data_IF_852299023982
#
_entry.id   IF_852299023982
#
_cell.length_a   1.000
_cell.length_b   1.000
_cell.length_c   1.000
_cell.angle_alpha   90.00
_cell.angle_beta   90.00
_cell.angle_gamma   90.00
#
_symmetry.space_group_name_H-M   'P 1'
#
loop_
_entity.id
_entity.type
_entity.pdbx_description
1 polymer ?
#
# COMPACT_ATOMS: atom_id res chain seq x y z
N UNK A 1 16.26 -23.01 10.38
CA UNK A 1 16.08 -22.14 11.65
C UNK A 1 15.76 -20.84 11.62
N UNK A 2 16.89 -20.22 11.37
CA UNK A 2 17.11 -18.62 11.92
C UNK A 2 16.26 -17.89 11.23
N UNK A 3 15.98 -18.14 10.36
CA UNK A 3 14.64 -16.88 9.04
C UNK A 3 13.63 -17.22 10.31
N UNK A 4 12.91 -18.43 10.07
CA UNK A 4 11.82 -18.55 11.05
C UNK A 4 12.15 -17.39 12.69
N UNK A 5 13.02 -17.57 13.29
CA UNK A 5 13.37 -16.87 14.40
C UNK A 5 13.37 -15.05 13.88
N UNK A 6 14.09 -15.24 13.17
CA UNK A 6 14.02 -13.50 12.31
C UNK A 6 12.49 -13.12 11.90
N UNK A 7 12.14 -13.98 11.23
CA UNK A 7 10.61 -13.49 11.05
C UNK A 7 9.62 -13.20 12.36
N UNK A 8 9.87 -13.71 13.44
CA UNK A 8 9.03 -14.36 14.55
C UNK A 8 9.60 -12.85 15.32
N UNK A 9 10.91 -12.19 15.34
CA UNK A 9 11.37 -11.04 15.72
C UNK A 9 11.01 -9.80 14.73
N UNK A 10 10.98 -10.19 13.78
CA UNK A 10 10.21 -9.28 13.04
C UNK A 10 8.88 -8.23 13.18
N UNK A 11 8.06 -9.94 13.30
CA UNK A 11 6.66 -9.48 13.73
C UNK A 11 6.34 -9.03 15.52
N UNK A 12 7.53 -9.64 16.08
CA UNK A 12 7.33 -8.75 17.70
C UNK A 12 7.75 -7.27 17.16
N UNK A 13 8.82 -7.21 17.00
CA UNK A 13 9.33 -5.54 16.65
C UNK A 13 7.59 -4.90 15.95
N UNK A 14 7.12 -5.56 15.14
CA UNK A 14 5.98 -5.08 14.18
C UNK A 14 4.97 -4.44 15.28
N UNK A 15 4.65 -5.28 16.16
CA UNK A 15 3.36 -5.17 17.43
C UNK A 15 4.14 -4.09 18.14
N UNK A 16 5.46 -4.43 18.55
CA UNK A 16 6.26 -3.45 19.76
C UNK A 16 6.17 -1.14 19.46
N UNK A 17 6.58 -1.39 17.87
CA UNK A 17 6.63 0.02 17.34
C UNK A 17 5.00 0.29 16.74
N UNK A 18 4.16 -0.85 16.44
CA UNK A 18 2.83 -0.34 16.30
C UNK A 18 1.96 0.58 17.44
N UNK A 19 2.34 -0.32 18.45
CA UNK A 19 2.03 0.38 20.27
C UNK A 19 2.59 1.52 20.55
N UNK A 20 3.86 1.39 20.04
CA UNK A 20 4.12 2.93 20.45
C UNK A 20 3.51 4.08 19.31
N UNK A 21 3.32 3.48 17.81
CA UNK A 21 2.73 4.80 17.28
C UNK A 21 1.14 4.89 17.40
N UNK A 22 0.57 4.05 17.80
CA UNK A 22 -0.95 3.83 18.43
C UNK A 22 -1.16 4.71 19.65
N UNK A 23 0.00 4.82 20.55
CA UNK A 23 -0.01 5.86 21.49
C UNK A 23 0.22 7.52 20.95
N UNK A 24 0.77 7.66 19.70
CA UNK A 24 0.63 9.00 19.54
C UNK A 24 -0.70 10.22 18.94
N UNK A 25 -0.59 11.58 19.37
CA UNK A 25 -1.69 11.93 18.91
C UNK A 25 -2.26 11.54 17.25
N UNK A 26 -3.85 11.48 17.17
CA UNK A 26 -4.37 10.68 15.44
C UNK A 26 -4.23 12.01 14.56
N UNK A 27 -3.86 13.07 15.43
CA UNK A 27 -4.11 14.29 14.23
C UNK A 27 -2.22 14.34 13.43
N UNK A 28 -1.41 13.35 14.14
CA UNK A 28 -0.35 13.40 13.83
C UNK A 28 -0.28 12.53 12.19
N UNK A 29 -1.52 11.56 12.34
CA UNK A 29 -1.55 11.03 10.64
C UNK A 29 -3.04 11.41 10.23
N UNK A 30 -4.20 12.27 10.97
CA UNK A 30 -5.17 12.62 10.17
C UNK A 30 -5.42 13.72 10.11
N UNK A 31 -4.60 15.11 9.00
CA UNK A 31 -5.13 16.01 8.63
C UNK A 31 -6.07 16.20 8.05
N UNK A 32 -6.85 17.30 8.56
CA UNK A 32 -7.79 17.83 7.97
C UNK A 32 -8.18 19.24 7.98
N UNK A 33 -7.32 20.03 9.07
CA UNK A 33 -7.54 21.49 9.12
C UNK A 33 -6.18 21.56 9.77
N UNK A 34 -5.75 23.03 9.87
CA UNK A 34 -4.84 24.26 10.86
C UNK A 34 -5.17 23.46 12.17
N UNK A 35 -3.52 22.99 12.69
CA UNK A 35 -3.61 22.70 14.06
C UNK A 35 -2.45 23.07 14.53
N UNK A 36 -2.34 22.72 16.17
CA UNK A 36 -0.81 22.25 16.31
C UNK A 36 -0.97 21.18 17.50
N UNK A 37 0.08 20.65 17.06
CA UNK A 37 0.50 19.52 17.82
C UNK A 37 1.50 19.25 18.54
N UNK A 38 1.31 18.83 20.12
CA UNK A 38 2.47 18.55 20.98
C UNK A 38 2.67 16.88 21.51
N UNK A 39 4.13 16.70 20.89
CA UNK A 39 4.10 15.39 20.95
C UNK A 39 5.81 15.43 21.73
N UNK A 40 5.48 13.85 22.25
CA UNK A 40 6.78 13.80 24.11
C UNK A 40 7.71 13.14 22.56
N UNK A 41 8.79 13.68 22.93
CA UNK A 41 10.05 12.85 21.86
C UNK A 41 10.43 11.41 22.92
N UNK A 42 9.94 11.06 23.76
CA UNK A 42 10.22 9.36 24.49
C UNK A 42 9.88 8.64 23.53
N UNK A 43 8.35 8.19 23.09
CA UNK A 43 8.04 7.60 22.09
C UNK A 43 8.90 7.00 20.89
N UNK A 44 9.61 8.66 20.12
CA UNK A 44 10.73 8.61 19.05
C UNK A 44 11.59 7.30 19.33
N UNK A 45 12.66 7.84 20.93
CA UNK A 45 13.36 6.96 20.93
C UNK A 45 13.06 5.33 21.11
N UNK A 46 12.06 5.06 21.78
CA UNK A 46 11.90 4.03 21.97
C UNK A 46 11.66 3.04 20.62
N UNK A 47 11.08 3.93 20.03
CA UNK A 47 10.95 3.35 18.75
C UNK A 47 11.98 2.73 17.93
N UNK A 48 12.94 3.96 17.70
CA UNK A 48 14.19 3.73 17.06
C UNK A 48 14.90 2.61 17.82
N UNK A 49 14.94 2.41 18.83
CA UNK A 49 15.66 1.32 19.90
C UNK A 49 15.35 0.30 19.47
N UNK A 50 13.85 -0.47 19.07
CA UNK A 50 12.86 -1.52 18.81
C UNK A 50 13.34 -1.87 17.09
N UNK A 51 13.67 -0.54 16.12
CA UNK A 51 13.73 -1.20 15.24
C UNK A 51 15.55 -1.42 14.69
N UNK A 52 16.38 -0.49 15.57
CA UNK A 52 17.20 -0.78 15.51
C UNK A 52 17.85 -2.37 15.99
N UNK A 53 17.25 -2.53 17.28
CA UNK A 53 17.71 -3.73 17.62
C UNK A 53 17.18 -5.41 16.87
N UNK A 54 15.96 -4.72 15.98
CA UNK A 54 15.72 -5.80 14.88
C UNK A 54 17.01 -5.90 13.63
N UNK A 55 17.29 -4.61 13.37
CA UNK A 55 18.48 -4.86 12.16
C UNK A 55 19.48 -5.40 12.69
N UNK A 56 20.19 -5.41 13.80
CA UNK A 56 21.09 -5.71 14.33
C UNK A 56 20.96 -7.65 14.72
N UNK A 57 19.85 -7.67 14.98
CA UNK A 57 19.25 -9.50 15.06
C UNK A 57 19.51 -9.80 13.76
N UNK A 58 18.69 -9.23 12.76
CA UNK A 58 18.95 -10.02 11.62
C UNK A 58 20.48 -10.01 10.91
N UNK A 59 20.74 -8.66 11.07
CA UNK A 59 22.06 -8.65 10.38
C UNK A 59 23.13 -9.91 10.85
N UNK A 60 22.88 -10.27 12.41
CA UNK A 60 24.05 -11.47 12.96
C UNK A 60 23.45 -12.50 12.77
N UNK A 61 22.56 -12.78 12.13
CA UNK A 61 22.06 -14.02 11.98
C UNK A 61 21.73 -14.59 10.68
N UNK A 62 21.81 -13.83 9.78
CA UNK A 62 21.72 -13.61 8.30
C UNK A 62 22.78 -14.15 7.40
N UNK A 63 23.16 -15.15 6.78
CA UNK A 63 24.29 -15.59 6.19
C UNK A 63 24.55 -14.23 5.09
N UNK A 64 26.05 -14.12 4.57
CA UNK A 64 26.06 -13.70 3.38
C UNK A 64 25.17 -13.22 2.47
N UNK A 65 24.73 -12.28 1.99
CA UNK A 65 23.24 -12.07 1.38
C UNK A 65 23.98 -13.08 -0.30
N UNK A 66 23.02 -13.51 -1.00
CA UNK A 66 23.48 -13.75 -2.46
C UNK A 66 23.41 -12.10 -3.32
N UNK A 67 23.89 -11.94 -3.88
CA UNK A 67 24.07 -11.09 -5.09
C UNK A 67 22.23 -10.83 -5.57
N UNK A 68 21.80 -9.71 -5.03
CA UNK A 68 20.73 -9.20 -5.44
C UNK A 68 20.14 -9.34 -6.74
N UNK A 69 20.66 -9.44 -8.00
CA UNK A 69 20.67 -9.87 -8.86
C UNK A 69 19.93 -11.35 -9.62
N UNK A 70 20.44 -11.83 -8.39
CA UNK A 70 20.42 -13.78 -8.43
C UNK A 70 19.00 -13.94 -7.82
N UNK A 71 18.67 -13.12 -6.61
CA UNK A 71 17.50 -13.08 -5.86
C UNK A 71 16.17 -12.94 -6.97
N UNK A 72 16.73 -11.74 -7.21
CA UNK A 72 15.63 -11.12 -8.71
C UNK A 72 15.31 -12.22 -9.29
N UNK A 73 16.56 -12.87 -9.78
CA UNK A 73 16.19 -13.37 -11.00
C UNK A 73 15.38 -14.43 -10.88
N UNK A 74 15.63 -15.78 -9.81
CA UNK A 74 14.58 -16.58 -8.81
C UNK A 74 13.65 -16.02 -8.54
N UNK A 75 13.16 -15.10 -7.77
CA UNK A 75 12.28 -14.61 -7.76
C UNK A 75 11.06 -13.99 -8.75
N UNK A 76 11.43 -13.90 -10.00
CA UNK A 76 10.92 -13.92 -11.11
C UNK A 76 10.65 -14.90 -11.74
N UNK A 77 11.79 -15.93 -11.79
CA UNK A 77 11.31 -17.41 -12.56
C UNK A 77 10.38 -18.31 -11.61
N UNK A 78 10.15 -18.20 -10.23
CA UNK A 78 9.27 -18.32 -9.77
C UNK A 78 7.91 -17.64 -9.67
N UNK A 79 8.01 -16.24 -9.74
CA UNK A 79 6.74 -15.52 -10.14
C UNK A 79 5.92 -16.22 -11.72
N UNK A 80 6.81 -16.35 -12.11
CA UNK A 80 6.65 -16.86 -14.08
C UNK A 80 5.87 -18.89 -13.58
N UNK A 81 6.52 -19.29 -12.48
CA UNK A 81 5.90 -20.51 -12.37
C UNK A 81 4.81 -20.24 -11.71
N UNK A 82 4.43 -19.53 -10.38
CA UNK A 82 3.50 -19.48 -10.18
C UNK A 82 1.62 -19.18 -11.20
N UNK A 83 2.37 -18.26 -12.28
CA UNK A 83 0.96 -18.05 -13.16
C UNK A 83 0.76 -18.98 -13.86
N UNK A 84 1.85 -20.04 -14.41
CA UNK A 84 1.86 -21.07 -14.77
C UNK A 84 0.57 -21.98 -14.31
N UNK A 85 0.86 -21.97 -12.98
CA UNK A 85 0.35 -22.79 -12.19
C UNK A 85 -1.14 -22.49 -11.68
N UNK A 86 -1.37 -21.05 -11.97
CA UNK A 86 -2.53 -20.01 -11.55
C UNK A 86 -3.44 -21.16 -12.97
N UNK A 87 -2.88 -20.33 -13.80
CA UNK A 87 -3.81 -20.76 -14.96
C UNK A 87 -3.82 -21.94 -15.48
N UNK A 88 -3.36 -23.46 -14.94
CA UNK A 88 -3.42 -24.73 -14.51
C UNK A 88 -4.86 -24.96 -13.87
N UNK A 89 -5.29 -24.11 -12.88
CA UNK A 89 -6.32 -24.00 -11.75
C UNK A 89 -6.19 -25.08 -11.14
N UNK A 90 -5.16 -25.80 -10.63
CA UNK A 90 -4.54 -26.70 -9.92
C UNK A 90 -4.07 -25.93 -8.61
N UNK A 91 -5.15 -26.09 -7.46
CA UNK A 91 -4.92 -25.55 -6.27
C UNK A 91 -3.46 -25.81 -5.85
N UNK A 92 -3.76 -27.06 -5.42
CA UNK A 92 -2.15 -27.40 -4.65
C UNK A 92 -0.64 -26.77 -5.46
N UNK A 93 -0.76 -27.22 -6.92
CA UNK A 93 0.25 -26.50 -7.66
C UNK A 93 0.47 -24.89 -7.45
N UNK A 94 -0.62 -24.24 -7.14
CA UNK A 94 -0.74 -22.79 -6.39
C UNK A 94 -0.02 -22.38 -5.73
N UNK A 95 -0.40 -22.76 -4.80
CA UNK A 95 -0.34 -22.74 -3.07
C UNK A 95 1.67 -23.32 -3.29
N UNK A 96 1.90 -24.63 -3.84
CA UNK A 96 3.24 -24.85 -3.97
C UNK A 96 4.21 -24.03 -4.34
N UNK A 97 4.03 -23.39 -5.65
CA UNK A 97 4.64 -22.32 -6.23
C UNK A 97 4.62 -20.76 -5.78
N UNK A 98 3.34 -21.18 -4.96
CA UNK A 98 3.53 -19.23 -4.32
C UNK A 98 4.68 -19.38 -2.85
N UNK A 99 4.38 -20.55 -2.33
CA UNK A 99 5.32 -21.23 -0.80
C UNK A 99 6.65 -21.15 -1.35
N UNK A 100 7.38 -21.52 -2.70
CA UNK A 100 8.38 -21.13 -2.91
C UNK A 100 9.28 -20.07 -3.25
N UNK A 101 8.55 -18.29 -2.88
CA UNK A 101 9.09 -17.52 -2.87
C UNK A 101 9.75 -17.33 -1.84
N UNK A 102 8.86 -18.02 -0.43
CA UNK A 102 9.47 -17.94 0.80
C UNK A 102 11.45 -18.64 1.29
N UNK A 103 11.21 -19.47 0.54
CA UNK A 103 12.82 -19.99 0.10
C UNK A 103 13.81 -19.27 -0.78
N UNK A 104 13.01 -18.65 -1.54
CA UNK A 104 14.32 -17.49 -2.49
C UNK A 104 14.40 -16.35 -1.34
N UNK A 105 13.37 -16.16 -1.03
CA UNK A 105 13.44 -14.10 -0.28
C UNK A 105 12.19 -14.45 1.33
N UNK A 106 13.14 -15.69 2.64
CA UNK A 106 12.38 -15.59 3.61
C UNK A 106 11.94 -14.80 4.67
N UNK A 107 12.10 -13.39 4.53
CA UNK A 107 12.16 -12.81 5.07
C UNK A 107 10.90 -11.37 4.40
N UNK A 108 10.15 -11.78 3.64
CA UNK A 108 9.44 -11.58 2.49
C UNK A 108 8.08 -12.11 2.80
N UNK A 109 7.98 -13.04 3.99
CA UNK A 109 6.94 -13.76 4.76
C UNK A 109 6.00 -13.33 5.95
N UNK A 110 7.20 -12.30 6.18
CA UNK A 110 7.11 -11.43 7.62
C UNK A 110 5.89 -10.10 6.53
N UNK A 111 7.02 -9.16 5.92
CA UNK A 111 6.32 -8.38 5.27
C UNK A 111 5.54 -8.61 4.70
N UNK A 112 5.03 -9.83 3.90
CA UNK A 112 3.45 -10.58 2.88
C UNK A 112 2.49 -10.35 4.46
N UNK A 113 2.76 -10.61 5.26
CA UNK A 113 1.99 -11.08 6.60
C UNK A 113 1.23 -9.44 7.35
N UNK A 114 2.48 -9.01 7.44
CA UNK A 114 2.21 -6.85 7.78
C UNK A 114 1.11 -6.66 6.71
N UNK A 115 1.67 -6.77 5.43
CA UNK A 115 1.24 -6.44 4.44
C UNK A 115 -0.20 -6.63 4.05
N UNK A 116 -0.80 -7.51 4.77
CA UNK A 116 -2.00 -8.75 4.58
C UNK A 116 -2.37 -8.23 5.49
N UNK A 117 -1.76 -8.14 6.45
CA UNK A 117 -2.86 -6.94 7.98
C UNK A 117 -3.48 -6.36 7.59
N UNK A 118 -2.58 -4.86 7.36
CA UNK A 118 -3.05 -4.00 6.38
C UNK A 118 -4.18 -4.44 5.42
N UNK A 119 -3.82 -4.67 4.79
CA UNK A 119 -4.89 -5.02 3.64
C UNK A 119 -6.56 -5.14 3.94
N UNK A 120 -6.51 -6.52 4.79
CA UNK A 120 -7.28 -7.19 5.34
C UNK A 120 -8.48 -5.69 6.40
N UNK A 121 -7.82 -4.73 6.54
CA UNK A 121 -8.40 -3.62 8.21
C UNK A 121 -8.68 -2.97 7.39
N UNK A 122 -7.94 -2.27 6.38
CA UNK A 122 -8.15 -1.28 5.21
C UNK A 122 -9.09 -1.48 4.18
N UNK A 123 -9.55 -2.84 3.67
CA UNK A 123 -10.67 -2.99 2.48
C UNK A 123 -11.09 -4.22 2.44
N UNK A 124 -10.87 -4.92 3.50
CA UNK A 124 -11.67 -6.45 3.26
C UNK A 124 -11.91 -6.40 4.29
N UNK A 125 -12.23 -5.78 5.62
CA UNK A 125 -13.36 -6.38 6.17
C UNK A 125 -14.86 -5.45 6.11
N UNK A 126 -14.68 -4.39 5.46
CA UNK A 126 -15.77 -3.68 5.07
C UNK A 126 -16.37 -4.70 3.68
N UNK A 127 -15.69 -5.04 3.11
CA UNK A 127 -16.18 -6.32 1.71
C UNK A 127 -16.78 -6.88 2.18
N UNK A 128 -16.90 -7.44 3.08
CA UNK A 128 -16.83 -8.95 4.08
C UNK A 128 -18.07 -8.34 4.90
N UNK A 129 -18.06 -7.00 5.52
CA UNK A 129 -19.76 -7.14 5.96
C UNK A 129 -20.49 -6.43 5.21
N UNK A 130 -20.41 -5.92 4.00
CA UNK A 130 -21.38 -5.27 2.77
C UNK A 130 -21.53 -6.97 1.89
N UNK A 131 -20.94 -7.74 2.02
CA UNK A 131 -21.64 -9.00 1.95
C UNK A 131 -21.81 -9.85 1.95
N UNK A 132 -21.96 -9.72 3.91
CA UNK A 132 -23.37 -10.73 4.58
C UNK A 132 -24.83 -9.59 4.28
N UNK A 133 -24.88 -8.15 4.45
CA UNK A 133 -25.75 -7.40 4.26
C UNK A 133 -26.10 -7.61 2.66
N UNK A 134 -25.47 -7.48 2.02
CA UNK A 134 -25.81 -6.88 0.57
C UNK A 134 -26.42 -8.64 -0.30
N UNK A 135 -26.09 -9.59 0.01
CA UNK A 135 -26.02 -10.86 -0.42
C UNK A 135 -27.23 -11.30 -0.62
N UNK A 136 -28.05 -11.25 0.90
CA UNK A 136 -29.04 -11.71 1.06
C UNK A 136 -30.68 -10.98 0.09
N UNK A 137 -29.88 -9.76 -0.18
CA UNK A 137 -30.75 -8.86 -1.06
C UNK A 137 -31.01 -9.62 -2.37
N UNK A 138 -32.17 -9.27 -2.52
CA UNK A 138 -33.04 -9.38 -4.54
C UNK A 138 -32.62 -8.66 -5.28
N UNK A 139 -30.93 -8.29 -5.00
CA UNK A 139 -30.24 -7.11 -6.36
C UNK A 139 -30.62 -7.88 -7.93
N UNK A 140 -30.48 -7.23 -8.79
CA UNK A 140 -30.40 -6.91 -10.30
C UNK A 140 -29.65 -8.06 -10.97
N UNK A 141 -30.23 -9.40 -11.61
CA UNK A 141 -28.96 -10.43 -11.46
C UNK A 141 -28.03 -10.06 -12.99
N UNK A 142 -26.90 -8.73 -12.33
CA UNK A 142 -25.92 -8.73 -13.20
C UNK A 142 -25.05 -9.03 -13.27
N UNK A 143 -24.92 -10.52 -13.80
CA UNK A 143 -23.78 -11.52 -13.27
C UNK A 143 -22.55 -11.35 -14.72
N UNK A 144 -20.84 -11.40 -14.44
CA UNK A 144 -20.25 -10.98 -14.99
C UNK A 144 -19.24 -12.59 -14.63
N UNK A 145 -19.22 -13.04 -15.69
CA UNK A 145 -18.14 -14.28 -15.44
C UNK A 145 -16.55 -13.87 -15.19
N UNK A 146 -15.84 -14.74 -14.72
CA UNK A 146 -14.27 -14.24 -14.89
C UNK A 146 -13.86 -15.10 -15.86
N UNK A 147 -14.40 -14.84 -16.91
CA UNK A 147 -12.99 -15.21 -18.21
C UNK A 147 -12.01 -14.91 -18.75
N UNK A 148 -11.54 -15.74 -20.32
CA UNK A 148 -10.03 -14.56 -20.38
C UNK A 148 -10.45 -13.62 -21.28
N UNK A 149 -11.82 -13.06 -21.82
CA UNK A 149 -12.07 -12.28 -22.08
C UNK A 149 -12.02 -10.60 -20.78
N UNK A 150 -12.53 -10.88 -19.86
CA UNK A 150 -12.68 -10.57 -18.60
C UNK A 150 -11.23 -10.17 -18.32
N UNK A 151 -10.64 -10.98 -18.37
CA UNK A 151 -9.08 -10.66 -17.59
C UNK A 151 -7.93 -9.92 -18.56
N UNK A 152 -8.55 -10.66 -19.87
CA UNK A 152 -7.62 -9.22 -21.07
C UNK A 152 -8.10 -8.18 -21.12
N UNK A 153 -8.93 -7.51 -21.04
CA UNK A 153 -9.81 -6.51 -20.80
C UNK A 153 -9.66 -5.39 -19.85
N UNK A 154 -9.46 -6.17 -18.41
CA UNK A 154 -9.01 -5.60 -16.83
C UNK A 154 -7.67 -5.51 -17.29
N UNK A 155 -6.58 -6.23 -17.55
CA UNK A 155 -5.24 -5.86 -18.29
C UNK A 155 -5.14 -5.04 -19.36
N UNK A 156 -5.96 -4.92 -20.00
CA UNK A 156 -5.87 -4.02 -20.89
C UNK A 156 -6.42 -2.55 -20.42
N UNK A 157 -7.23 -2.23 -19.99
CA UNK A 157 -7.95 -1.24 -19.08
C UNK A 157 -6.93 -0.86 -18.08
N UNK A 158 -6.24 -1.80 -17.34
CA UNK A 158 -5.41 -0.79 -16.72
C UNK A 158 -3.93 -0.72 -17.13
N UNK A 159 -3.44 -1.41 -18.32
CA UNK A 159 -1.98 -0.99 -19.01
C UNK A 159 -2.70 0.72 -19.38
N UNK A 160 -3.58 0.75 -20.03
CA UNK A 160 -3.88 2.22 -20.62
C UNK A 160 -3.99 3.07 -19.99
N UNK A 161 -4.92 2.63 -18.20
CA UNK A 161 -4.39 3.69 -17.45
C UNK A 161 -3.37 4.04 -16.99
N UNK A 162 -2.46 2.99 -16.95
CA UNK A 162 -0.79 3.17 -16.64
C UNK A 162 -0.15 4.40 -17.90
N UNK A 163 -0.67 3.75 -18.93
CA UNK A 163 0.04 4.71 -20.12
C UNK A 163 -0.53 6.01 -20.24
N UNK A 164 -1.71 6.58 -20.05
CA UNK A 164 -2.01 7.79 -19.53
C UNK A 164 -1.50 8.41 -18.30
N UNK A 165 -0.65 8.00 -17.12
CA UNK A 165 -0.30 8.42 -15.94
C UNK A 165 0.44 8.61 -16.77
N UNK A 166 1.58 8.05 -17.25
CA UNK A 166 2.75 7.40 -17.34
C UNK A 166 3.72 8.75 -18.70
N UNK A 167 2.44 8.96 -19.42
CA UNK A 167 2.74 9.93 -20.50
C UNK A 167 1.84 11.06 -20.78
N UNK A 168 0.85 11.37 -20.38
CA UNK A 168 0.11 12.59 -20.56
C UNK A 168 -0.91 13.17 -19.10
N UNK A 169 -1.16 12.57 -18.00
CA UNK A 169 -1.24 13.22 -16.72
C UNK A 169 -0.74 12.84 -15.15
N UNK A 170 -0.42 13.89 -14.53
CA UNK A 170 0.22 13.90 -13.59
C UNK A 170 -0.97 14.77 -12.76
N UNK A 171 -1.28 15.17 -11.57
CA UNK A 171 -2.03 15.59 -10.82
C UNK A 171 -2.00 17.18 -10.48
N UNK A 172 -0.46 16.98 -10.30
CA UNK A 172 -0.17 18.98 -9.97
C UNK A 172 0.85 19.16 -11.03
N UNK A 173 1.82 18.67 -12.07
CA UNK A 173 2.54 19.01 -13.36
C UNK A 173 1.96 18.08 -13.98
N UNK A 174 3.26 18.15 -15.08
CA UNK A 174 3.83 17.43 -16.55
C UNK A 174 4.49 16.10 -16.23
N UNK A 175 3.96 14.84 -16.15
CA UNK A 175 4.93 13.64 -16.26
C UNK A 175 6.55 14.19 -16.85
N UNK A 176 7.33 13.55 -15.87
CA UNK A 176 8.94 13.31 -15.91
C UNK A 176 9.17 12.28 -17.23
N UNK A 177 9.54 13.43 -18.59
CA UNK A 177 9.55 12.31 -19.94
C UNK A 177 11.30 11.59 -19.35
N UNK A 178 11.00 10.28 -19.61
CA UNK A 178 12.10 8.87 -19.74
C UNK A 178 12.82 8.82 -20.84
N UNK A 179 13.95 8.53 -20.87
CA UNK A 179 14.63 7.60 -22.00
C UNK A 179 12.96 6.66 -22.59
N UNK A 180 13.58 6.50 -24.02
CA UNK A 180 12.41 5.30 -24.27
C UNK A 180 13.03 3.72 -23.63
N UNK A 181 14.61 3.51 -23.64
CA UNK A 181 14.95 2.59 -22.71
C UNK A 181 14.72 2.32 -21.72
N UNK A 182 14.87 3.38 -20.91
CA UNK A 182 13.99 3.33 -19.13
C UNK A 182 12.51 3.17 -19.08
N UNK A 183 12.11 4.15 -20.04
CA UNK A 183 10.34 3.86 -20.05
C UNK A 183 9.94 1.94 -20.42
N UNK A 184 10.93 1.64 -21.40
CA UNK A 184 10.46 -0.15 -21.72
C UNK A 184 10.64 -0.92 -20.41
N UNK A 185 12.04 -0.49 -19.85
CA UNK A 185 12.29 -1.34 -18.59
C UNK A 185 10.86 -1.05 -17.84
N UNK A 186 10.75 0.06 -17.19
CA UNK A 186 9.12 0.52 -16.37
C UNK A 186 8.15 -0.60 -16.90
N UNK A 187 7.91 -0.56 -18.34
CA UNK A 187 6.86 -1.21 -18.93
C UNK A 187 6.85 -2.82 -18.62
N UNK A 188 7.98 -3.14 -19.00
CA UNK A 188 8.21 -5.02 -18.94
C UNK A 188 8.50 -5.33 -17.34
N UNK A 189 9.31 -3.87 -16.83
CA UNK A 189 10.03 -5.05 -15.12
C UNK A 189 8.87 -4.39 -14.25
N UNK A 190 8.18 -3.49 -14.50
CA UNK A 190 6.92 -2.68 -13.52
C UNK A 190 5.91 -3.17 -13.34
N UNK A 191 5.48 -3.51 -14.95
CA UNK A 191 3.99 -4.65 -15.46
C UNK A 191 4.30 -5.99 -14.59
N UNK A 192 5.68 -6.56 -14.82
CA UNK A 192 5.45 -8.05 -14.56
C UNK A 192 5.90 -7.92 -12.90
N UNK A 193 6.29 -7.06 -12.47
CA UNK A 193 6.39 -7.05 -10.86
C UNK A 193 5.50 -6.51 -9.78
N UNK A 194 4.43 -5.91 -10.29
CA UNK A 194 2.92 -5.35 -9.79
C UNK A 194 2.24 -5.37 -10.28
N UNK A 195 1.46 -6.16 -11.99
CA UNK A 195 0.24 -6.25 -12.26
C UNK A 195 -0.19 -8.08 -12.70
N UNK A 196 1.19 -8.56 -12.28
CA UNK A 196 0.67 -10.08 -12.25
C UNK A 196 -0.13 -10.59 -11.36
N UNK A 197 0.18 -10.19 -10.21
CA UNK A 197 -1.13 -9.79 -9.08
C UNK A 197 -2.63 -9.80 -9.43
N UNK A 198 -2.86 -9.26 -10.26
CA UNK A 198 -4.23 -9.09 -10.89
C UNK A 198 -4.48 -10.59 -11.71
N UNK A 199 -3.27 -10.78 -12.55
CA UNK A 199 -3.16 -12.07 -13.49
C UNK A 199 -3.45 -13.44 -12.38
N UNK A 200 -3.13 -13.66 -11.41
CA UNK A 200 -2.48 -14.48 -10.43
C UNK A 200 -4.00 -14.74 -9.99
N UNK A 201 -4.80 -13.61 -9.15
CA UNK A 201 -6.12 -13.65 -8.45
C UNK A 201 -6.87 -13.94 -9.60
N UNK A 202 -7.10 -13.52 -10.77
CA UNK A 202 -8.43 -13.68 -11.90
C UNK A 202 -8.12 -14.94 -12.72
N UNK A 203 -6.89 -15.82 -13.20
CA UNK A 203 -6.63 -16.36 -13.81
C UNK A 203 -6.69 -17.53 -12.70
N UNK A 204 -6.89 -18.15 -11.60
CA UNK A 204 -7.25 -18.62 -10.36
C UNK A 204 -8.90 -18.72 -10.41
N UNK A 205 -9.58 -17.58 -10.03
CA UNK A 205 -10.51 -17.48 -10.10
C UNK A 205 -11.80 -17.44 -11.22
N UNK A 206 -10.97 -17.68 -12.11
CA UNK A 206 -11.60 -18.39 -14.20
C UNK A 206 -12.90 -19.11 -13.50
N UNK A 207 -13.72 -18.52 -14.67
CA UNK A 207 -15.14 -19.25 -14.42
C UNK A 207 -16.09 -19.12 -13.02
N UNK A 208 -15.31 -18.13 -12.44
CA UNK A 208 -16.55 -17.79 -11.15
C UNK A 208 -17.54 -16.36 -11.79
N UNK A 209 -18.78 -16.94 -11.19
CA UNK A 209 -19.29 -15.80 -11.19
C UNK A 209 -19.79 -14.47 -10.25
N UNK A 210 -19.50 -13.38 -10.70
CA UNK A 210 -20.23 -12.28 -9.46
C UNK A 210 -21.30 -11.55 -9.96
N UNK A 211 -21.62 -10.67 -8.98
CA UNK A 211 -22.90 -10.17 -9.22
C UNK A 211 -22.24 -8.20 -9.15
N UNK A 212 -22.21 -7.51 -10.60
CA UNK A 212 -22.20 -6.41 -10.38
C UNK A 212 -22.55 -5.47 -9.94
N UNK A 213 -23.87 -5.69 -9.91
CA UNK A 213 -24.97 -4.54 -8.96
C UNK A 213 -24.44 -4.78 -7.21
N UNK A 214 -24.13 -5.88 -6.67
CA UNK A 214 -23.22 -5.87 -5.24
C UNK A 214 -22.13 -4.67 -5.59
N UNK A 215 -21.31 -4.73 -6.36
CA UNK A 215 -20.30 -3.83 -6.34
C UNK A 215 -20.64 -1.90 -6.63
N UNK A 216 -22.02 -1.89 -7.41
CA UNK A 216 -22.48 -0.58 -8.13
C UNK A 216 -22.79 0.09 -6.35
N UNK A 217 -24.09 -0.90 -5.80
CA UNK A 217 -24.77 -0.72 -4.90
C UNK A 217 -23.58 -0.17 -3.40
N UNK A 218 -22.06 -0.83 -3.09
CA UNK A 218 -21.47 -0.92 -2.10
C UNK A 218 -20.64 0.52 -3.12
N UNK A 219 -20.47 0.53 -3.99
CA UNK A 219 -19.86 1.76 -4.63
C UNK A 219 -21.08 2.83 -4.34
N UNK A 220 -21.70 2.71 -4.88
CA UNK A 220 -23.36 3.78 -4.38
C UNK A 220 -23.18 4.35 -2.91
N UNK A 221 -23.70 3.27 -1.86
CA UNK A 221 -23.96 3.60 -0.25
C UNK A 221 -22.94 3.85 0.41
N UNK A 222 -21.30 3.64 -0.13
CA UNK A 222 -20.25 3.40 0.61
C UNK A 222 -20.23 2.46 2.02
N UNK A 223 -21.10 1.88 2.14
CA UNK A 223 -21.34 0.58 3.57
C UNK A 223 -19.55 0.05 3.75
N UNK A 224 -18.70 -0.66 3.13
CA UNK A 224 -17.64 -1.24 2.98
C UNK A 224 -16.54 -0.08 3.79
N UNK A 225 -16.78 1.13 2.79
CA UNK A 225 -15.74 2.36 2.84
C UNK A 225 -15.91 2.69 4.22
N UNK A 226 -17.22 3.22 4.95
CA UNK A 226 -17.80 2.84 6.20
C UNK A 226 -17.44 2.50 6.91
N UNK A 227 -17.30 0.83 7.22
CA UNK A 227 -17.05 0.27 8.17
C UNK A 227 -15.58 0.06 8.22
N UNK A 228 -14.48 0.10 6.88
CA UNK A 228 -13.20 0.06 7.20
C UNK A 228 -12.85 1.38 7.76
N UNK A 229 -13.39 2.62 7.12
CA UNK A 229 -13.02 3.99 8.11
C UNK A 229 -13.44 3.85 9.63
N UNK A 230 -14.47 3.26 9.77
CA UNK A 230 -14.33 3.11 11.82
C UNK A 230 -13.19 2.30 11.99
N UNK A 231 -12.58 0.73 11.36
CA UNK A 231 -11.92 -0.02 12.03
C UNK A 231 -10.54 0.92 11.92
N UNK A 232 -9.96 1.79 10.96
CA UNK A 232 -9.17 2.74 10.98
C UNK A 232 -8.91 3.91 11.76
N UNK A 233 -10.46 4.06 12.04
CA UNK A 233 -10.23 5.65 13.37
C UNK A 233 -9.98 4.97 14.40
N UNK A 234 -10.25 3.74 14.83
CA UNK A 234 -10.56 3.15 16.52
C UNK A 234 -9.25 2.55 16.56
N UNK A 235 -8.34 1.57 16.03
CA UNK A 235 -7.10 0.77 16.64
C UNK A 235 -6.64 0.94 15.41
N UNK A 236 -6.74 0.93 13.95
CA UNK A 236 -5.53 0.51 13.71
C UNK A 236 -5.73 1.64 11.75
N UNK A 237 -4.83 3.07 12.01
CA UNK A 237 -4.52 3.74 11.29
C UNK A 237 -4.08 3.10 10.33
N UNK A 238 -4.18 3.26 8.94
CA UNK A 238 -3.58 3.25 7.50
C UNK A 238 -1.61 3.66 7.69
N UNK A 239 -1.82 5.21 7.80
CA UNK A 239 -0.88 5.75 7.95
C UNK A 239 0.22 5.24 8.73
N UNK A 240 0.03 4.47 10.33
CA UNK A 240 0.89 4.01 11.21
C UNK A 240 1.31 2.95 10.57
N UNK A 241 0.48 1.87 9.77
CA UNK A 241 -0.03 0.63 9.81
C UNK A 241 1.62 0.82 8.37
N UNK A 242 1.40 1.42 7.56
CA UNK A 242 1.80 1.27 6.51
C UNK A 242 3.54 2.45 6.67
N UNK A 243 3.48 3.33 7.04
CA UNK A 243 4.83 4.00 8.31
C UNK A 243 5.70 2.86 8.73
N UNK A 244 5.36 1.86 9.17
CA UNK A 244 5.95 0.79 10.26
C UNK A 244 6.28 -0.39 9.54
N UNK A 245 5.21 -0.97 8.47
CA UNK A 245 5.88 -2.10 7.70
C UNK A 245 6.81 -1.77 7.20
N UNK A 246 5.95 0.11 6.01
CA UNK A 246 7.07 0.27 5.35
C UNK A 246 8.63 0.42 5.45
N UNK A 247 8.98 0.62 6.54
CA UNK A 247 10.35 1.25 7.50
C UNK A 247 10.79 0.15 7.54
N UNK A 248 10.00 -1.12 8.05
CA UNK A 248 10.51 -2.51 8.40
C UNK A 248 11.50 -3.22 7.46
N UNK A 249 10.54 -3.06 6.11
CA UNK A 249 10.70 -3.58 4.58
C UNK A 249 12.17 -2.93 4.19
N UNK A 250 12.01 -1.56 5.26
CA UNK A 250 13.72 -1.22 4.43
C UNK A 250 14.94 -1.14 5.16
N UNK A 251 14.83 -2.58 5.81
CA UNK A 251 15.69 -2.60 6.65
C UNK A 251 17.08 -3.48 6.02
N UNK A 252 18.26 -3.00 6.13
CA UNK A 252 19.01 -3.75 4.83
C UNK A 252 18.68 -5.14 4.45
N UNK A 253 18.44 -5.94 5.56
CA UNK A 253 18.85 -7.67 5.27
C UNK A 253 17.39 -8.12 4.54
N UNK A 254 15.93 -7.60 5.37
CA UNK A 254 14.57 -7.48 4.42
C UNK A 254 14.71 -7.37 3.14
N UNK A 255 14.64 -5.86 2.74
CA UNK A 255 14.95 -5.25 1.92
C UNK A 255 15.34 -5.70 0.62
N UNK A 256 16.46 -6.65 0.89
CA UNK A 256 16.67 -7.12 -0.43
C UNK A 256 15.77 -8.36 -0.80
N UNK A 257 14.67 -9.03 0.45
CA UNK A 257 14.12 -10.16 0.16
C UNK A 257 12.71 -9.64 0.31
N UNK A 258 12.35 -8.55 0.72
CA UNK A 258 11.06 -8.26 0.54
C UNK A 258 10.36 -7.04 -0.57
N UNK A 259 11.25 -5.97 -0.19
CA UNK A 259 11.05 -4.70 -0.86
C UNK A 259 11.79 -4.43 -1.77
N UNK A 260 13.04 -4.70 -2.00
CA UNK A 260 13.65 -4.16 -3.11
C UNK A 260 13.65 -4.37 -4.59
N UNK A 261 12.83 -5.64 -4.75
CA UNK A 261 12.02 -5.90 -5.83
C UNK A 261 10.97 -4.48 -6.24
N UNK A 262 10.51 -4.10 -5.51
CA UNK A 262 9.58 -2.54 -5.42
C UNK A 262 10.55 -2.02 -6.07
N UNK A 263 11.39 -1.52 -5.76
CA UNK A 263 12.59 -0.34 -6.35
C UNK A 263 13.55 -0.45 -6.57
N UNK A 264 13.22 -1.93 -7.57
CA UNK A 264 14.83 -2.17 -8.42
C UNK A 264 14.67 -1.04 -9.44
N UNK A 265 13.77 -0.30 -9.91
CA UNK A 265 14.55 0.98 -11.28
C UNK A 265 14.29 1.98 -9.64
N UNK A 266 15.30 2.27 -10.36
CA UNK A 266 15.11 3.70 -9.62
C UNK A 266 14.76 4.91 -10.05
N UNK A 267 14.12 5.77 -9.58
CA UNK A 267 12.97 6.59 -9.89
C UNK A 267 11.62 5.68 -10.63
N UNK A 268 10.79 6.11 -10.73
CA UNK A 268 9.40 5.56 -11.10
C UNK A 268 8.62 5.84 -12.08
N UNK A 269 7.44 4.87 -12.65
CA UNK A 269 6.62 5.57 -13.88
C UNK A 269 5.30 4.57 -13.06
N UNK A 270 4.04 4.91 -13.45
CA UNK A 270 3.01 4.10 -12.94
C UNK A 270 2.43 3.01 -13.32
N UNK A 271 3.76 2.35 -14.37
CA UNK A 271 3.82 0.74 -14.20
C UNK A 271 3.92 0.27 -13.20
N UNK A 272 5.11 0.79 -12.17
CA UNK A 272 5.75 0.72 -10.97
C UNK A 272 4.57 0.46 -10.14
N UNK A 273 3.47 1.03 -9.73
CA UNK A 273 2.39 1.40 -8.99
C UNK A 273 1.94 0.13 -8.63
N UNK A 274 1.87 -0.91 -7.64
CA UNK A 274 0.84 -1.51 -7.47
C UNK A 274 -0.55 -1.74 -7.17
N UNK A 275 -1.49 -3.13 -6.93
CA UNK A 275 -2.72 -2.45 -7.31
C UNK A 275 -3.32 -1.74 -5.67
N UNK A 276 -2.73 -1.59 -4.72
CA UNK A 276 -2.88 -1.63 -3.27
C UNK A 276 -2.25 -0.50 -2.70
N UNK A 277 -0.60 -0.85 -2.78
CA UNK A 277 0.43 0.37 -2.07
C UNK A 277 1.42 0.49 -3.10
N UNK A 278 2.35 0.69 -2.36
CA UNK A 278 4.07 0.41 -3.18
C UNK A 278 4.79 -1.18 -2.73
N UNK A 279 4.20 -1.67 -3.00
CA UNK A 279 4.37 -3.27 -2.94
C UNK A 279 5.21 -3.62 -4.20
N UNK A 280 5.82 -4.90 -3.85
CA UNK A 280 6.20 -6.02 -4.88
C UNK A 280 5.61 -7.49 -4.80
N UNK A 281 5.84 -7.99 -5.89
CA UNK A 281 5.48 -9.42 -5.77
C UNK A 281 5.94 -10.68 -4.81
N UNK A 282 7.25 -10.38 -3.91
CA UNK A 282 7.31 -10.85 -2.61
C UNK A 282 6.30 -10.45 -1.63
N UNK A 283 5.76 -9.52 -1.55
CA UNK A 283 4.88 -9.34 -0.06
C UNK A 283 3.24 -8.72 -0.23
N UNK A 284 3.18 -10.03 -1.60
CA UNK A 284 1.72 -9.93 -1.98
C UNK A 284 1.07 -11.42 -1.63
N UNK A 285 1.82 -12.29 -1.45
CA UNK A 285 1.42 -13.73 -1.01
C UNK A 285 -0.31 -13.88 -0.27
N UNK A 286 -0.66 -12.81 0.66
CA UNK A 286 -1.82 -13.33 1.47
C UNK A 286 -2.56 -12.67 0.90
N UNK A 287 -2.62 -11.62 0.39
CA UNK A 287 -3.11 -10.75 -0.56
C UNK A 287 -4.17 -11.41 -1.54
N UNK A 288 -3.41 -11.93 -2.10
CA UNK A 288 -3.65 -12.89 -2.98
C UNK A 288 -4.63 -14.08 -2.87
N UNK A 289 -4.08 -14.83 -1.85
CA UNK A 289 -5.63 -15.51 -1.14
C UNK A 289 -6.41 -15.01 -0.41
N UNK A 290 -6.60 -13.31 0.05
CA UNK A 290 -7.44 -12.87 0.81
C UNK A 290 -8.88 -12.82 -0.91
N UNK A 291 -8.12 -12.05 -2.04
CA UNK A 291 -9.14 -11.91 -2.64
C UNK A 291 -9.02 -13.74 -3.68
N UNK A 292 -8.72 -14.54 -3.88
CA UNK A 292 -9.10 -15.83 -4.03
C UNK A 292 -10.25 -16.21 -3.32
N UNK A 293 -10.21 -16.00 -2.10
CA UNK A 293 -10.87 -16.86 -0.70
C UNK A 293 -12.27 -16.48 -0.63
N UNK A 294 -12.14 -14.79 -0.83
CA UNK A 294 -13.30 -14.52 -1.03
C UNK A 294 -14.70 -14.84 -2.14
N UNK A 295 -13.37 -14.52 -3.58
CA UNK A 295 -14.44 -14.83 -4.79
C UNK A 295 -14.55 -16.57 -4.46
N UNK A 296 -13.93 -17.13 -4.04
CA UNK A 296 -13.86 -18.80 -4.39
C UNK A 296 -15.18 -19.61 -3.25
N UNK A 297 -15.02 -19.02 -2.10
CA UNK A 297 -15.99 -19.42 -0.56
C UNK A 297 -16.81 -18.80 -0.81
N UNK A 298 -16.75 -17.43 -0.79
CA UNK A 298 -18.35 -16.44 -0.45
C UNK A 298 -19.13 -16.22 -1.64
N UNK A 299 -18.70 -16.50 -3.09
CA UNK A 299 -18.97 -16.23 -4.29
C UNK A 299 -19.36 -14.66 -4.56
N UNK A 300 -18.46 -13.59 -3.58
CA UNK A 300 -18.40 -12.10 -4.29
C UNK A 300 -17.69 -12.11 -4.56
N UNK A 301 -17.73 -10.81 -5.30
CA UNK A 301 -16.50 -9.93 -6.27
C UNK A 301 -15.42 -10.22 -5.14
N UNK A 302 -13.85 -10.13 -6.24
CA UNK A 302 -12.62 -9.36 -5.09
C UNK A 302 -12.45 -8.64 -4.42
N UNK A 303 -11.79 -8.48 -3.35
CA UNK A 303 -11.27 -7.24 -3.02
C UNK A 303 -11.14 -5.71 -3.60
N UNK A 304 -9.64 -6.49 -4.87
CA UNK A 304 -9.46 -5.80 -5.66
C UNK A 304 -9.98 -5.29 -6.93
N UNK A 305 -11.91 -5.13 -7.22
CA UNK A 305 -12.62 -4.91 -7.51
C UNK A 305 -13.36 -3.99 -6.63
N UNK A 306 -13.25 -3.92 -5.75
CA UNK A 306 -14.10 -2.47 -5.09
C UNK A 306 -13.99 -1.12 -5.34
N UNK A 307 -15.02 -0.52 -5.60
CA UNK A 307 -14.56 1.14 -6.24
C UNK A 307 -13.26 1.62 -5.43
N UNK A 308 -13.32 1.61 -4.18
CA UNK A 308 -12.53 1.87 -3.12
C UNK A 308 -11.01 1.83 -3.53
N UNK A 309 -11.14 0.23 -3.77
CA UNK A 309 -9.90 -0.38 -4.07
C UNK A 309 -9.21 0.27 -5.75
N UNK A 310 -10.52 0.37 -6.84
CA UNK A 310 -10.10 0.45 -7.86
C UNK A 310 -9.68 2.28 -7.91
N UNK A 311 -10.02 2.77 -7.33
CA UNK A 311 -9.58 4.39 -6.66
C UNK A 311 -8.37 4.33 -5.91
N UNK A 312 -8.01 3.54 -5.29
CA UNK A 312 -6.68 3.85 -4.90
C UNK A 312 -5.60 3.52 -5.49
N UNK A 313 -6.25 2.57 -6.61
CA UNK A 313 -4.98 1.98 -7.65
C UNK A 313 -4.49 3.28 -8.86
N UNK A 314 -5.70 4.25 -9.19
CA UNK A 314 -5.71 5.23 -9.50
C UNK A 314 -4.90 5.96 -9.13
N UNK A 315 -4.95 6.55 -7.90
CA UNK A 315 -4.01 7.21 -7.12
C UNK A 315 -2.58 6.65 -6.80
N UNK A 316 -2.29 5.47 -7.04
CA UNK A 316 -1.33 5.04 -6.25
C UNK A 316 -0.12 5.37 -7.67
N UNK A 317 -1.04 5.05 -9.38
CA UNK A 317 -0.29 5.20 -10.05
C UNK A 317 0.20 6.74 -10.41
N UNK A 318 -0.57 7.66 -9.72
CA UNK A 318 -0.25 9.13 -9.80
C UNK A 318 1.12 9.02 -8.68
N UNK A 319 0.51 8.69 -8.23
CA UNK A 319 1.88 8.68 -6.66
C UNK A 319 3.43 8.10 -6.98
N UNK A 320 3.10 6.80 -8.15
CA UNK A 320 4.36 6.19 -8.77
C UNK A 320 4.66 7.08 -9.99
N UNK A 321 4.08 8.17 -10.12
CA UNK A 321 4.72 8.94 -11.75
C UNK A 321 5.27 10.26 -11.30
N UNK A 322 6.35 9.77 -11.31
CA UNK A 322 7.86 11.39 -11.21
C UNK A 322 7.11 12.51 -11.83
N UNK A 323 7.01 13.77 -11.56
CA UNK A 323 6.88 15.05 -11.85
C UNK A 323 8.00 16.08 -12.30
N UNK A 324 7.44 16.65 -13.92
CA UNK A 324 8.60 17.67 -13.85
C UNK A 324 8.12 18.70 -13.18
N UNK A 325 9.65 18.59 -11.63
CA UNK A 325 9.80 19.71 -10.78
C UNK A 325 11.32 19.15 -10.76
N UNK A 326 11.75 20.34 -10.16
CA UNK A 326 13.28 20.63 -9.28
C UNK A 326 13.12 20.26 -7.68
N UNK A 327 14.17 19.20 -7.32
CA UNK A 327 14.08 19.15 -5.93
C UNK A 327 13.47 18.26 -5.18
N UNK A 328 13.48 17.51 -3.87
CA UNK A 328 12.51 17.27 -3.23
C UNK A 328 11.32 18.15 -2.60
N UNK A 329 10.78 18.63 -3.53
CA UNK A 329 9.26 18.79 -3.24
C UNK A 329 8.33 17.95 -2.59
N UNK A 330 7.50 18.58 -1.68
CA UNK A 330 6.91 17.37 -0.82
C UNK A 330 5.89 16.99 -1.72
N UNK A 331 5.65 17.55 -2.65
CA UNK A 331 4.33 17.00 -3.93
C UNK A 331 4.97 15.50 -4.67
N UNK A 332 6.15 15.22 -4.55
CA UNK A 332 6.50 14.21 -4.91
C UNK A 332 7.28 13.18 -4.00
N UNK A 333 7.04 13.34 -2.75
CA UNK A 333 7.29 12.50 -1.14
C UNK A 333 7.37 11.19 -1.46
N UNK A 334 6.79 10.17 -2.01
CA UNK A 334 6.36 8.96 -2.25
C UNK A 334 7.64 8.83 -3.46
N UNK A 335 7.63 9.33 -4.55
CA UNK A 335 8.32 9.47 -6.39
C UNK A 335 9.84 9.69 -5.35
N UNK A 336 10.33 10.51 -4.11
CA UNK A 336 11.37 10.54 -3.81
C UNK A 336 11.60 9.28 -2.99
N UNK A 337 10.94 9.36 -2.02
CA UNK A 337 11.42 7.79 -1.43
C UNK A 337 11.94 6.56 -2.39
N UNK A 338 11.37 6.76 -3.66
CA UNK A 338 11.75 5.84 -4.67
C UNK A 338 13.35 6.39 -5.30
N UNK A 339 14.28 7.65 -5.13
CA UNK A 339 15.39 8.08 -5.56
C UNK A 339 16.46 7.43 -3.85
N UNK A 340 15.53 7.27 -2.75
CA UNK A 340 16.84 7.12 -1.78
C UNK A 340 16.27 5.97 -0.78
N UNK A 341 15.22 5.53 -1.14
CA UNK A 341 14.70 4.56 -0.28
C UNK A 341 14.95 4.40 1.37
N UNK A 342 15.50 5.63 2.06
CA UNK A 342 16.11 5.35 3.49
C UNK A 342 15.06 6.26 3.97
N UNK A 343 14.22 7.09 3.44
CA UNK A 343 13.47 7.75 3.93
C UNK A 343 12.76 8.46 3.60
N UNK A 344 11.35 8.72 3.57
CA UNK A 344 10.23 8.84 3.32
C UNK A 344 9.51 8.30 3.15
N UNK A 345 9.24 7.52 4.69
CA UNK A 345 8.27 5.93 5.04
C UNK A 345 6.65 5.91 4.52
N UNK A 346 6.64 7.53 5.26
CA UNK A 346 4.75 7.65 4.96
C UNK A 346 4.41 7.61 3.17
N UNK A 347 3.18 7.08 3.44
CA UNK A 347 2.56 7.39 1.53
C UNK A 347 1.89 8.51 1.67
N UNK A 348 1.63 9.76 2.27
CA UNK A 348 0.75 10.71 2.18
C UNK A 348 1.40 11.61 3.00
N UNK A 349 1.37 11.36 4.33
CA UNK A 349 2.22 12.36 5.41
C UNK A 349 3.64 12.53 5.93
N UNK A 350 4.33 13.79 5.38
CA UNK A 350 5.42 14.02 6.47
C UNK A 350 6.06 14.04 7.36
N UNK A 351 4.97 14.05 8.32
CA UNK A 351 4.91 14.24 9.95
C UNK A 351 5.59 13.00 10.90
N UNK A 352 5.34 11.59 10.16
CA UNK A 352 6.14 10.38 11.19
C UNK A 352 7.62 10.96 10.71
N UNK A 353 7.49 10.84 9.42
CA UNK A 353 8.76 10.76 9.06
C UNK A 353 9.30 12.06 9.58
N UNK A 354 9.65 13.69 9.56
CA UNK A 354 9.73 14.46 10.21
C UNK A 354 9.78 14.13 11.79
N UNK A 355 9.04 13.60 12.69
CA UNK A 355 8.95 13.00 13.84
C UNK A 355 10.17 11.99 14.12
N UNK A 356 10.36 11.08 13.73
CA UNK A 356 11.06 9.99 13.72
C UNK A 356 12.33 10.22 12.88
N UNK A 357 12.77 11.70 12.45
CA UNK A 357 13.91 11.97 11.80
C UNK A 357 14.21 11.36 10.17
N UNK A 358 13.19 10.59 9.39
CA UNK A 358 13.63 9.79 8.05
C UNK A 358 12.99 10.50 6.82
N UNK A 359 12.57 11.90 7.35
CA UNK A 359 12.41 12.80 5.90
C UNK A 359 14.03 13.18 5.27
N UNK A 360 13.99 13.00 4.09
CA UNK A 360 14.85 13.59 3.21
C UNK A 360 15.35 15.13 3.15
N UNK A 361 14.30 15.93 3.28
CA UNK A 361 14.23 17.00 2.68
C UNK A 361 14.79 18.02 4.55
N UNK A 362 14.31 19.00 4.27
CA UNK A 362 14.16 20.16 5.73
C UNK A 362 13.10 19.01 7.09
N UNK A 363 14.00 18.69 7.94
CA UNK A 363 12.81 18.19 8.99
C UNK A 363 12.15 19.43 9.95
N UNK A 364 12.23 20.12 9.50
CA UNK A 364 12.08 21.45 10.39
C UNK A 364 10.74 22.09 9.65
N UNK A 365 10.74 21.71 8.32
CA UNK A 365 9.68 22.68 7.59
C UNK A 365 9.13 21.67 6.16
N UNK A 366 7.89 21.61 5.84
CA UNK A 366 7.66 21.11 4.74
C UNK A 366 6.25 21.59 3.96
N UNK A 367 6.40 21.69 2.80
CA UNK A 367 5.23 22.26 1.57
C UNK A 367 4.61 21.06 1.44
N UNK A 368 3.47 20.41 1.25
CA UNK A 368 2.41 19.56 0.32
C UNK A 368 1.72 20.39 -0.36
N UNK A 369 1.33 20.38 -1.32
CA UNK A 369 0.50 21.36 -1.78
C UNK A 369 -0.22 22.82 -1.62
N UNK A 370 -1.00 22.51 -1.00
CA UNK A 370 -1.64 23.65 -0.10
C UNK A 370 -1.38 23.97 1.85
N UNK A 371 -0.50 22.43 2.10
CA UNK A 371 -0.52 22.63 3.36
C UNK A 371 0.93 22.90 3.91
N UNK A 372 1.36 23.29 5.15
CA UNK A 372 2.65 23.27 5.72
C UNK A 372 2.59 22.47 7.03
N UNK A 373 3.66 22.31 6.63
CA UNK A 373 3.94 21.71 8.45
C UNK A 373 5.31 22.40 8.72
N UNK A 374 5.44 22.44 10.20
CA UNK A 374 6.67 22.66 10.52
C UNK A 374 6.71 22.48 11.72
N UNK A 375 8.22 21.93 12.24
CA UNK A 375 8.55 20.53 13.30
C UNK A 375 9.24 21.82 14.10
N UNK A 376 9.39 21.89 15.52
CA UNK A 376 10.11 22.51 16.44
C UNK A 376 10.25 21.68 17.65
N UNK A 377 11.58 21.33 18.09
CA UNK A 377 12.10 20.42 19.28
C UNK A 377 12.31 21.78 20.53
N UNK A 378 11.17 21.31 21.31
CA UNK A 378 11.13 21.79 22.68
C UNK A 378 11.86 21.71 23.84
N UNK A 379 12.45 22.53 24.35
CA UNK A 379 12.97 22.00 25.81
C UNK A 379 12.80 21.13 26.74
N UNK A 380 11.69 20.61 26.41
CA UNK A 380 11.41 20.21 27.82
C UNK A 380 10.83 18.68 26.92
N UNK A 381 11.69 18.21 25.57
CA UNK A 381 10.92 16.97 25.26
C UNK A 381 10.20 16.59 24.83
N UNK A 382 9.38 17.81 24.13
CA UNK A 382 7.97 17.53 23.33
C UNK A 382 8.62 17.76 22.21
N UNK A 383 7.91 17.53 20.98
CA UNK A 383 7.98 18.02 19.49
C UNK A 383 6.74 18.91 19.33
N UNK A 384 6.64 19.87 19.12
CA UNK A 384 5.81 20.38 18.51
C UNK A 384 5.48 20.39 17.20
N UNK A 385 4.28 20.33 16.75
CA UNK A 385 4.07 20.40 15.02
C UNK A 385 3.02 21.34 14.94
N UNK A 386 3.46 22.20 13.61
CA UNK A 386 1.99 23.03 13.14
C UNK A 386 1.97 22.91 11.83
N UNK A 387 0.56 22.87 11.22
CA UNK A 387 -0.14 22.97 10.67
C UNK A 387 -1.32 23.30 9.67
N UNK A 388 -0.45 24.37 8.57
CA UNK A 388 -1.52 25.11 8.13
C UNK A 388 -2.05 24.56 6.77
N UNK A 389 -2.96 24.63 6.36
CA UNK A 389 -3.65 24.26 5.43
C UNK A 389 -4.73 25.59 5.33
N UNK A 390 -3.61 26.06 3.55
CA UNK A 390 -4.53 26.95 2.70
C UNK A 390 -5.01 26.91 2.15
N UNK A 391 -6.76 26.04 2.07
CA UNK A 391 -7.61 25.88 1.57
C UNK A 391 -7.81 24.13 1.62
N UNK A 392 -8.39 23.51 0.77
CA UNK A 392 -9.10 22.38 1.37
C UNK A 392 -7.58 21.19 0.60
N UNK A 393 -7.22 20.79 1.86
CA UNK A 393 -6.22 20.14 2.00
C UNK A 393 -7.10 18.42 1.32
N UNK A 394 -6.42 18.38 -0.11
CA UNK A 394 -6.74 17.08 -0.93
C UNK A 394 -5.35 15.80 -0.84
N UNK A 395 -5.60 15.57 0.77
CA UNK A 395 -4.50 14.71 1.75
C UNK A 395 -4.15 13.33 0.42
N UNK A 396 -4.76 13.16 -0.58
CA UNK A 396 -5.26 11.91 -1.26
C UNK A 396 -6.71 11.29 -0.05
N UNK A 397 -6.97 11.93 0.38
CA UNK A 397 -8.12 11.25 1.53
C UNK A 397 -8.55 10.53 1.02
N UNK A 398 -8.38 9.17 1.00
CA UNK A 398 -9.10 7.71 0.77
C UNK A 398 -10.49 7.49 1.59
N UNK A 399 -10.68 8.65 2.94
CA UNK A 399 -11.07 8.27 3.98
C UNK A 399 -12.41 9.58 3.72
N UNK A 400 -12.24 9.73 2.56
CA UNK A 400 -13.50 11.22 2.27
C UNK A 400 -14.92 10.13 1.42
N UNK A 401 -15.42 10.01 1.82
CA UNK A 401 -16.80 9.46 1.40
C UNK A 401 -17.11 10.35 0.14
N UNK A 402 -17.69 10.12 -1.04
CA UNK A 402 -18.01 11.30 -2.13
C UNK A 402 -18.97 11.42 -1.32
N UNK A 403 -18.93 13.29 -2.12
CA UNK A 403 -19.68 14.24 -1.57
C UNK A 403 -20.86 14.29 -1.25
N UNK A 404 -21.66 13.24 -2.14
CA UNK A 404 -23.22 13.05 -1.74
C UNK A 404 -22.96 12.19 -0.34
N UNK A 405 -22.67 11.42 -0.26
CA UNK A 405 -22.44 10.32 1.10
C UNK A 405 -22.27 11.84 1.91
N UNK A 406 -21.32 12.08 2.09
CA UNK A 406 -20.79 13.52 3.25
C UNK A 406 -22.13 14.33 3.31
N UNK A 407 -22.54 14.62 2.35
CA UNK A 407 -24.47 15.46 2.43
C UNK A 407 -25.48 14.85 2.93
N UNK A 408 -25.60 13.54 2.89
CA UNK A 408 -26.40 12.47 3.45
C UNK A 408 -26.28 12.21 4.69
N UNK A 409 -25.29 11.93 5.31
CA UNK A 409 -24.72 11.78 6.33
C UNK A 409 -24.60 12.68 7.37
N UNK A 410 -24.10 14.44 6.74
CA UNK A 410 -24.32 15.04 7.09
C UNK A 410 -26.01 16.08 7.71
N UNK A 411 -26.36 15.75 7.31
CA UNK A 411 -28.32 15.58 7.08
C UNK A 411 -28.50 14.88 8.79
N UNK A 412 -27.82 14.18 9.46
CA UNK A 412 -28.55 13.07 10.58
C UNK A 412 -27.94 13.72 11.55
N UNK A 413 -27.35 14.65 11.84
CA UNK A 413 -27.21 15.36 13.06
C UNK A 413 -26.06 15.01 13.89
N UNK A 414 -24.98 14.30 13.07
CA UNK A 414 -23.74 13.61 13.98
C UNK A 414 -22.88 13.85 13.25
N UNK A 415 -21.89 14.94 14.14
CA UNK A 415 -20.86 15.15 13.63
C UNK A 415 -19.65 14.08 13.30
N UNK A 416 -19.66 14.38 12.02
CA UNK A 416 -18.49 13.26 11.51
C UNK A 416 -17.55 14.35 10.99
N UNK A 417 -17.34 15.21 11.67
CA UNK A 417 -15.81 16.29 11.31
C UNK A 417 -15.28 15.63 11.91
#
# INVERSE_FOLDING_TARGET
>A
MDFVRGNIKLLRTFLACHRILYRLPKSLYTIGTSCEIHVPAKPRELYEAEVRALQEYVTARTPAQRPADITLALLMAQRTLWVAAAASQNFTAFVLAGLLQFVVAPYSFGISLLTSGMYFMTFCLGHLVTALVLQPLPLPSLFFEIDGRFIAGLLCVDFLVNCFYAFIKCKSSKPKRFPLKKSLQHIAYGTFNTKTYLLLVFLFCRGSRFNLCWLLVDAALGLGALVNNLVQRSCLSWECIFYNAHRLGHLRVIYEHAHKAHHRLTDTLAFDAHAFSGNGFPEEWFLIFYDIAVMKVLGVPPPCLTFRMLKLQIWNKDGHQRKESEGFEGDQYHEDHHLVHRANFGFGHPMLDMYFGTYKGNNCSVQLGSTKFEKEEMGDGLVKFKVQVDGKYDAGNWQTLPFWQTWLFGKLGHPLR
#
